data_IF_977193433019
#
_entry.id   IF_977193433019
#
_cell.length_a   1.000
_cell.length_b   1.000
_cell.length_c   1.000
_cell.angle_alpha   90.00
_cell.angle_beta   90.00
_cell.angle_gamma   90.00
#
_symmetry.space_group_name_H-M   'P 1'
#
loop_
_entity.id
_entity.type
_entity.pdbx_description
1 polymer ?
#
# COMPACT_ATOMS: atom_id res chain seq x y z
N UNK A 1 7.22 14.66 8.10
CA UNK A 1 7.74 14.41 7.36
C UNK A 1 7.07 14.66 5.96
N UNK A 2 7.04 15.17 4.93
CA UNK A 2 6.68 15.40 3.74
C UNK A 2 7.30 14.31 2.68
N UNK A 3 6.37 13.36 1.94
CA UNK A 3 6.61 12.46 1.53
C UNK A 3 5.75 12.58 0.51
N UNK A 4 6.02 11.93 -0.89
CA UNK A 4 5.11 11.73 -1.98
C UNK A 4 4.39 10.47 -2.53
N UNK A 5 3.51 10.61 -3.66
CA UNK A 5 2.87 9.45 -4.22
C UNK A 5 3.98 9.00 -5.79
N UNK A 6 4.84 8.11 -5.20
CA UNK A 6 5.92 7.42 -5.74
C UNK A 6 5.57 6.78 -7.27
N UNK A 7 3.85 5.95 -6.97
CA UNK A 7 3.28 5.49 -7.60
C UNK A 7 1.97 5.26 -7.36
N UNK A 8 0.78 5.13 -8.14
CA UNK A 8 -0.72 4.45 -8.25
C UNK A 8 -0.62 3.26 -8.96
N UNK A 9 -0.87 1.81 -8.43
CA UNK A 9 -1.00 0.89 -9.25
C UNK A 9 -2.33 0.28 -8.86
N UNK A 10 -3.01 -0.53 -9.95
CA UNK A 10 -4.21 -0.99 -9.82
C UNK A 10 -3.88 -2.28 -10.43
N UNK A 11 -5.15 -3.25 -10.38
CA UNK A 11 -5.29 -4.22 -11.22
C UNK A 11 -6.78 -4.38 -10.97
N UNK A 12 -7.69 -4.33 -12.14
CA UNK A 12 -9.02 -4.64 -12.21
C UNK A 12 -9.64 -5.82 -12.48
N UNK A 13 -8.58 -6.70 -12.27
CA UNK A 13 -9.08 -8.46 -12.09
C UNK A 13 -8.33 -8.77 -10.85
N UNK A 14 -7.81 -8.02 -9.76
CA UNK A 14 -7.70 -8.42 -8.77
C UNK A 14 -6.05 -9.20 -8.97
N UNK A 15 -5.30 -9.43 -7.67
CA UNK A 15 -3.92 -10.14 -8.07
C UNK A 15 -2.62 -9.01 -8.03
N UNK A 16 -1.74 -9.63 -8.12
CA UNK A 16 -0.51 -8.83 -8.58
C UNK A 16 0.37 -10.01 -9.50
N UNK A 17 0.75 -8.84 -10.50
CA UNK A 17 1.41 -7.23 -10.05
C UNK A 17 0.23 -6.23 -10.42
N UNK A 18 -0.04 -5.53 -9.24
CA UNK A 18 -0.83 -3.84 -9.82
C UNK A 18 -0.16 -3.14 -10.49
N UNK A 19 -0.82 -2.81 -11.96
CA UNK A 19 -0.08 -2.02 -13.09
C UNK A 19 0.08 -0.67 -12.84
N UNK A 20 1.01 0.51 -13.00
CA UNK A 20 1.01 1.70 -12.52
C UNK A 20 -0.23 2.53 -13.53
N UNK A 21 -0.60 3.49 -12.97
CA UNK A 21 -1.23 4.90 -13.41
C UNK A 21 -0.89 6.14 -13.21
N UNK A 22 -1.34 6.97 -13.76
CA UNK A 22 -1.51 8.39 -13.26
C UNK A 22 -1.68 8.79 -12.41
N UNK A 23 -3.09 8.64 -12.41
CA UNK A 23 -3.97 9.40 -11.50
C UNK A 23 -5.33 8.22 -10.97
N UNK A 24 -5.64 8.45 -9.74
CA UNK A 24 -6.87 7.42 -9.75
C UNK A 24 -8.03 8.74 -8.66
N UNK A 25 -9.14 8.09 -8.82
CA UNK A 25 -10.39 8.72 -7.66
C UNK A 25 -10.29 7.86 -6.63
N UNK A 26 -9.81 8.39 -5.42
CA UNK A 26 -9.97 6.87 -4.10
C UNK A 26 -11.59 7.62 -3.25
N UNK A 27 -11.82 6.18 -3.32
CA UNK A 27 -13.28 6.23 -2.47
C UNK A 27 -13.54 5.95 -1.56
N UNK A 28 -14.29 5.67 -0.67
CA UNK A 28 -14.28 4.65 0.58
C UNK A 28 -14.65 3.23 0.05
N UNK A 29 -14.84 2.94 -1.57
CA UNK A 29 -14.66 1.51 -1.80
C UNK A 29 -13.32 1.15 -1.78
N UNK A 30 -12.41 2.03 -2.27
CA UNK A 30 -11.31 1.92 -2.77
C UNK A 30 -10.98 2.30 -3.84
N UNK A 31 -9.71 2.48 -4.23
CA UNK A 31 -8.83 2.57 -5.29
C UNK A 31 -9.81 2.68 -7.01
N UNK A 32 -9.86 3.66 -7.48
CA UNK A 32 -10.92 3.33 -8.82
C UNK A 32 -9.69 2.28 -9.72
N UNK A 33 -10.16 1.54 -10.50
CA UNK A 33 -9.36 0.21 -11.13
C UNK A 33 -8.96 -0.61 -10.55
N UNK A 34 -9.03 -0.57 -9.09
CA UNK A 34 -8.25 -1.77 -8.32
C UNK A 34 -9.27 -2.91 -8.12
N UNK A 35 -9.08 -3.79 -8.12
CA UNK A 35 -10.30 -5.35 -7.05
C UNK A 35 -9.21 -5.65 -6.19
N UNK A 36 -9.87 -5.80 -4.87
CA UNK A 36 -9.68 -7.01 -3.77
C UNK A 36 -9.85 -8.15 -3.55
N UNK A 37 -10.12 -8.90 -4.91
CA UNK A 37 -11.09 -10.10 -4.47
C UNK A 37 -11.33 -10.68 -2.93
N UNK A 38 -9.92 -10.61 -2.62
CA UNK A 38 -10.19 -10.98 -0.84
C UNK A 38 -11.01 -10.33 -0.23
N UNK A 39 -10.48 -9.15 -0.18
CA UNK A 39 -11.65 -7.90 0.75
C UNK A 39 -12.76 -8.27 0.09
N UNK A 40 -13.22 -8.40 -1.25
CA UNK A 40 -15.10 -8.49 -1.54
C UNK A 40 -15.39 -9.57 -1.23
N UNK A 41 -14.91 -10.87 -1.64
CA UNK A 41 -15.14 -12.65 -0.99
C UNK A 41 -14.96 -12.86 -0.07
N UNK A 42 -13.76 -12.54 0.95
CA UNK A 42 -13.86 -13.04 2.29
C UNK A 42 -13.43 -11.97 3.35
N UNK A 43 -13.58 -11.11 3.32
CA UNK A 43 -14.12 -10.24 3.82
C UNK A 43 -15.05 -9.19 4.02
N UNK A 44 -16.34 -9.66 3.23
CA UNK A 44 -17.47 -8.67 3.16
C UNK A 44 -17.57 -6.76 3.03
N UNK A 45 -16.13 -7.00 2.02
CA UNK A 45 -15.83 -5.60 1.85
C UNK A 45 -15.72 -4.62 2.82
N UNK A 46 -14.96 -5.45 3.51
CA UNK A 46 -14.39 -4.60 4.79
C UNK A 46 -13.50 -3.22 4.42
N UNK A 47 -14.55 -2.08 4.75
CA UNK A 47 -13.80 -0.44 4.65
C UNK A 47 -12.46 -0.29 4.95
N UNK A 48 -11.30 -0.93 5.86
CA UNK A 48 -10.37 -0.94 6.52
C UNK A 48 -9.10 -1.79 5.41
N UNK A 49 -9.94 -2.05 4.74
CA UNK A 49 -8.93 -2.84 3.27
C UNK A 49 -9.00 -1.92 1.73
N UNK A 50 -9.22 -0.66 1.96
CA UNK A 50 -10.13 -0.21 1.02
C UNK A 50 -8.59 0.21 0.13
N UNK A 51 -7.62 0.76 0.95
CA UNK A 51 -6.48 1.10 -0.08
C UNK A 51 -5.20 0.26 0.74
N UNK A 52 -4.25 -0.14 0.25
CA UNK A 52 -3.09 -0.75 0.19
C UNK A 52 -1.99 0.18 0.18
N UNK A 53 -0.72 0.23 0.91
CA UNK A 53 0.20 1.35 0.78
C UNK A 53 1.43 0.60 1.03
N UNK A 54 2.79 1.17 0.11
CA UNK A 54 4.06 0.28 0.86
C UNK A 54 5.12 1.83 0.29
N UNK A 55 6.52 1.14 1.14
CA UNK A 55 7.39 2.23 0.87
C UNK A 55 8.44 1.87 -0.09
N UNK A 56 8.72 3.13 -1.21
CA UNK A 56 9.58 2.91 -2.34
C UNK A 56 10.89 2.40 -1.40
N UNK A 57 11.44 3.03 0.11
CA UNK A 57 12.54 3.17 0.20
C UNK A 57 12.39 1.40 0.97
N UNK A 58 11.40 0.66 1.46
CA UNK A 58 11.75 -0.59 1.19
C UNK A 58 11.72 -1.24 0.79
N UNK A 59 11.32 -1.23 -0.48
CA UNK A 59 11.26 -2.04 -1.67
C UNK A 59 12.64 -1.77 -2.39
N UNK A 60 13.79 -0.53 -2.00
CA UNK A 60 14.70 -0.59 -2.70
C UNK A 60 15.84 -1.58 -1.80
N UNK A 61 15.30 -1.27 -0.33
CA UNK A 61 16.00 -1.60 0.32
C UNK A 61 16.15 -3.42 0.36
N UNK A 62 14.51 -4.44 -0.19
CA UNK A 62 14.48 -5.12 -0.32
C UNK A 62 15.30 -5.49 -2.08
N UNK A 63 15.33 -5.33 -3.14
CA UNK A 63 15.73 -4.91 -3.99
C UNK A 63 17.51 -5.35 -3.68
N UNK A 64 17.80 -4.69 -2.98
CA UNK A 64 19.65 -4.44 -2.68
C UNK A 64 20.07 -5.74 -1.92
N UNK A 65 18.89 -6.44 -1.12
CA UNK A 65 18.68 -7.99 -0.45
C UNK A 65 18.50 -9.08 -1.11
N UNK A 66 18.59 -8.49 -2.87
CA UNK A 66 18.51 -9.35 -4.11
C UNK A 66 16.72 -9.80 -4.42
N UNK A 67 15.80 -9.40 -3.72
CA UNK A 67 14.32 -9.65 -4.08
C UNK A 67 13.90 -9.13 -5.40
N UNK A 68 13.14 -9.93 -6.00
CA UNK A 68 13.05 -9.34 -7.20
C UNK A 68 11.62 -8.48 -7.31
N UNK A 69 11.21 -7.52 -6.13
CA UNK A 69 10.32 -6.75 -5.90
C UNK A 69 10.39 -5.64 -6.92
N UNK A 70 9.27 -5.17 -7.23
CA UNK A 70 9.10 -4.20 -7.48
C UNK A 70 7.59 -3.26 -6.97
N UNK A 71 7.37 -1.96 -7.69
CA UNK A 71 6.17 -1.55 -7.79
C UNK A 71 5.41 -2.07 -7.73
N UNK A 72 4.10 -1.86 -7.16
CA UNK A 72 3.06 -2.82 -7.34
C UNK A 72 3.23 -4.56 -7.46
N UNK A 73 4.23 -5.15 -7.23
CA UNK A 73 4.34 -6.47 -7.29
C UNK A 73 3.88 -6.91 -6.28
N UNK A 74 4.07 -6.52 -4.62
CA UNK A 74 3.90 -6.62 -3.47
C UNK A 74 1.77 -6.15 -3.22
N UNK A 75 1.32 -5.76 -4.75
CA UNK A 75 0.27 -5.51 -4.39
C UNK A 75 -0.26 -3.84 -4.09
N UNK A 76 0.25 -3.23 -3.34
CA UNK A 76 0.25 -2.03 -3.02
C UNK A 76 -0.55 -0.99 -4.00
N UNK A 77 -1.43 -0.19 -3.51
CA UNK A 77 -2.29 -0.05 -4.21
C UNK A 77 -1.52 1.56 -4.63
N UNK A 78 -0.84 2.49 -3.24
CA UNK A 78 -0.02 3.42 -3.25
C UNK A 78 1.77 3.19 -2.93
N UNK A 79 2.57 3.05 -3.68
CA UNK A 79 4.09 3.44 -3.52
C UNK A 79 4.30 4.81 -2.77
N UNK A 80 4.75 4.82 -1.63
CA UNK A 80 4.88 6.55 -0.72
C UNK A 80 6.72 6.61 -0.99
N UNK A 81 6.66 7.77 -1.00
CA UNK A 81 8.43 7.95 -1.04
C UNK A 81 8.14 9.11 0.31
N UNK A 82 9.57 9.25 1.18
CA UNK A 82 9.98 10.22 2.43
C UNK A 82 9.07 10.12 3.58
N UNK A 83 8.32 9.03 3.80
CA UNK A 83 7.99 8.81 4.97
C UNK A 83 8.72 7.81 5.96
N UNK A 84 8.88 8.36 7.07
CA UNK A 84 9.37 7.18 7.84
C UNK A 84 9.10 5.75 8.30
N UNK A 85 8.73 5.24 7.79
CA UNK A 85 7.60 4.14 7.85
C UNK A 85 7.95 3.07 8.89
N UNK A 86 9.00 3.11 9.76
CA UNK A 86 9.09 2.39 11.09
C UNK A 86 7.86 3.26 12.44
N UNK A 87 7.65 4.55 12.00
CA UNK A 87 6.97 5.44 13.02
C UNK A 87 5.38 5.35 12.17
N UNK A 88 4.89 4.15 11.45
CA UNK A 88 3.64 3.76 10.74
C UNK A 88 3.20 3.00 12.46
N UNK A 89 1.48 3.53 12.81
CA UNK A 89 1.12 2.36 13.12
C UNK A 89 -0.80 2.44 12.79
N UNK A 90 -1.58 1.45 13.23
CA UNK A 90 -3.28 1.56 13.56
C UNK A 90 -3.22 2.84 14.00
N UNK A 91 -4.16 3.80 13.46
CA UNK A 91 -4.98 4.90 13.52
C UNK A 91 -4.04 5.67 12.91
N UNK A 92 -2.94 5.73 12.30
CA UNK A 92 -1.88 6.77 11.47
C UNK A 92 -3.08 7.18 10.65
N UNK A 93 -2.80 8.62 10.41
CA UNK A 93 -3.82 9.81 9.02
C UNK A 93 -2.62 9.74 8.33
N UNK A 94 -2.83 9.76 7.02
CA UNK A 94 -2.13 10.03 6.24
C UNK A 94 -2.87 10.85 4.74
N UNK A 95 -2.52 11.72 5.16
CA UNK A 95 -3.38 12.81 3.72
C UNK A 95 -2.31 12.40 1.93
N UNK A 96 -3.11 11.86 1.31
CA UNK A 96 -2.03 11.83 0.31
C UNK A 96 -3.09 12.47 -1.11
N UNK A 97 -2.31 13.60 -2.18
CA UNK A 97 -2.90 14.13 -2.88
C UNK A 97 -4.65 14.83 -2.24
N UNK A 98 -5.33 14.62 -3.08
CA UNK A 98 -7.02 15.01 -2.60
C UNK A 98 -7.11 14.29 -1.66
N UNK A 99 -6.69 12.97 -1.25
CA UNK A 99 -7.57 12.09 -0.16
C UNK A 99 -7.18 11.72 1.37
N UNK A 100 -7.94 11.48 2.24
CA UNK A 100 -7.14 10.83 3.53
C UNK A 100 -7.51 9.63 3.96
N UNK A 101 -6.53 8.96 4.26
CA UNK A 101 -6.76 7.55 4.55
C UNK A 101 -6.01 7.32 6.37
N UNK A 102 -6.53 6.97 6.91
CA UNK A 102 -6.18 6.08 8.17
C UNK A 102 -5.95 4.60 8.30
N UNK A 103 -4.71 4.60 8.81
CA UNK A 103 -4.15 3.03 8.66
C UNK A 103 -4.72 2.09 9.64
N UNK A 104 -5.10 0.89 9.32
CA UNK A 104 -6.24 -0.20 9.98
C UNK A 104 -5.36 -1.12 10.50
N UNK A 105 -4.30 -1.88 9.86
CA UNK A 105 -4.16 -3.04 10.26
C UNK A 105 -2.43 -3.25 9.51
N UNK A 106 -1.59 -3.57 9.72
CA UNK A 106 -0.62 -4.19 8.93
C UNK A 106 -1.03 -5.12 7.83
N UNK A 107 -0.64 -5.35 6.82
CA UNK A 107 -1.12 -6.26 5.44
C UNK A 107 -0.06 -7.70 6.08
N UNK A 108 -0.85 -8.40 6.24
CA UNK A 108 -0.38 -10.25 6.55
C UNK A 108 -0.13 -10.49 4.97
N UNK A 109 1.45 -11.07 5.19
CA UNK A 109 1.94 -11.30 3.52
C UNK A 109 1.39 -12.53 3.45
N UNK A 110 1.28 -13.12 1.93
CA UNK A 110 0.71 -13.85 1.64
C UNK A 110 1.35 -14.41 0.37
N UNK A 111 1.60 -16.14 0.20
CA UNK A 111 1.52 -16.37 -1.45
C UNK A 111 1.85 -15.70 -2.21
N UNK A 112 0.53 -14.97 -2.67
CA UNK A 112 0.20 -14.30 -3.82
C UNK A 112 1.78 -13.38 -4.04
N UNK A 113 2.15 -12.68 -3.58
CA UNK A 113 3.05 -12.01 -3.46
C UNK A 113 4.23 -12.63 -3.73
N UNK A 114 4.58 -13.93 -3.73
CA UNK A 114 5.71 -14.87 -3.54
C UNK A 114 6.82 -14.73 -4.72
N UNK A 115 6.23 -14.21 -5.47
CA UNK A 115 7.04 -13.94 -7.05
C UNK A 115 7.89 -12.83 -6.64
N UNK A 116 7.70 -11.46 -5.57
CA UNK A 116 8.36 -10.82 -5.01
C UNK A 116 9.71 -10.92 -4.72
N UNK A 117 9.91 -12.32 -4.05
CA UNK A 117 10.57 -12.57 -3.01
C UNK A 117 11.54 -13.92 -3.47
N UNK A 118 12.95 -13.29 -3.27
CA UNK A 118 13.63 -15.15 -3.53
C UNK A 118 12.91 -16.28 -2.56
N UNK A 119 13.24 -16.97 -3.13
CA UNK A 119 13.09 -18.31 -2.86
C UNK A 119 10.95 -18.44 -2.61
N UNK A 120 10.08 -17.27 -2.92
CA UNK A 120 9.22 -17.03 -2.30
C UNK A 120 9.46 -16.92 -0.79
N UNK A 121 10.02 -16.08 -0.27
CA UNK A 121 10.51 -16.01 1.62
C UNK A 121 9.32 -14.75 2.05
N UNK A 122 8.38 -14.34 1.36
CA UNK A 122 7.22 -13.50 1.59
C UNK A 122 7.28 -13.03 3.21
N UNK A 123 7.62 -14.27 4.01
CA UNK A 123 7.66 -13.24 5.13
C UNK A 123 8.59 -12.53 5.76
N UNK A 124 9.19 -11.90 4.75
CA UNK A 124 10.34 -11.35 4.64
C UNK A 124 10.07 -9.74 5.46
N UNK A 125 8.43 -9.08 4.77
CA UNK A 125 7.71 -8.53 5.43
C UNK A 125 6.88 -8.23 6.06
N UNK A 126 6.75 -9.34 6.73
CA UNK A 126 6.16 -9.49 8.26
C UNK A 126 6.21 -8.83 8.96
N UNK A 127 5.48 -7.88 9.47
CA UNK A 127 5.14 -7.28 10.57
C UNK A 127 5.52 -7.92 11.90
N UNK A 128 5.05 -8.67 12.46
CA UNK A 128 5.45 -9.53 13.72
C UNK A 128 6.89 -9.80 13.89
N UNK A 129 7.28 -10.38 12.61
CA UNK A 129 8.67 -10.69 12.93
C UNK A 129 9.81 -9.48 12.62
N UNK A 130 9.00 -8.21 11.83
CA UNK A 130 9.45 -7.13 11.19
C UNK A 130 9.13 -6.08 11.60
N UNK A 131 8.92 -5.22 12.75
CA UNK A 131 8.30 -4.25 12.52
C UNK A 131 9.01 -3.32 11.92
N UNK A 132 7.78 -2.27 10.85
CA UNK A 132 8.58 -1.46 10.29
C UNK A 132 8.76 -1.39 8.98
N UNK A 133 8.39 -3.16 8.70
CA UNK A 133 8.80 -3.87 7.09
C UNK A 133 7.55 -3.92 6.70
N UNK A 134 5.96 -4.14 7.25
CA UNK A 134 5.27 -4.47 6.37
C UNK A 134 4.13 -3.40 5.45
N UNK A 135 3.53 -3.81 4.48
CA UNK A 135 2.81 -2.87 4.22
C UNK A 135 1.66 -2.70 4.89
N UNK A 136 0.92 -1.35 4.45
CA UNK A 136 0.05 -0.78 5.49
C UNK A 136 -1.79 -1.10 4.94
N UNK A 137 -2.93 -1.85 5.47
CA UNK A 137 -4.11 -1.47 4.73
C UNK A 137 -4.38 -0.14 5.90
N UNK A 138 -5.34 0.35 4.86
CA UNK A 138 -6.19 1.35 5.41
C UNK A 138 -7.43 1.84 4.91
N UNK A 139 -8.69 2.37 5.91
CA UNK A 139 -9.34 3.43 5.61
C UNK A 139 -9.65 4.58 4.82
N UNK A 140 -10.16 4.27 3.53
CA UNK A 140 -10.24 6.39 3.26
C UNK A 140 -11.68 6.69 4.31
N UNK A 141 -10.75 7.87 4.24
CA UNK A 141 -11.87 8.86 5.40
C UNK A 141 -12.26 9.68 5.18
N UNK A 142 -11.39 10.77 3.74
CA UNK A 142 -11.72 11.61 2.82
C UNK A 142 -11.11 11.11 1.31
N UNK A 143 -12.73 11.33 0.46
CA UNK A 143 -12.12 10.69 -0.77
C UNK A 143 -11.57 11.63 -1.88
N UNK A 144 -10.83 11.64 -2.72
CA UNK A 144 -10.42 12.46 -3.86
C UNK A 144 -9.46 11.72 -4.82
N UNK A 145 -9.16 12.85 -5.80
CA UNK A 145 -7.91 12.31 -6.88
C UNK A 145 -6.75 12.45 -6.17
N UNK A 146 -5.43 11.18 -6.50
CA UNK A 146 -4.81 11.43 -6.34
C UNK A 146 -4.05 11.06 -7.38
N UNK A 147 -2.63 11.71 -7.83
CA UNK A 147 -1.85 11.72 -9.09
C UNK A 147 -0.76 11.32 -8.48
N UNK A 148 0.55 11.01 -9.07
CA UNK A 148 1.70 10.70 -8.87
C UNK A 148 2.34 12.09 -9.12
N UNK A 149 3.18 12.11 -7.59
CA UNK A 149 3.57 13.23 -7.66
C UNK A 149 3.10 13.84 -6.61
N UNK A 150 2.22 13.93 -6.61
CA UNK A 150 0.99 14.51 -5.16
C UNK A 150 1.69 14.05 -3.62
N UNK A 151 1.54 15.40 -2.54
CA UNK A 151 2.14 15.21 -1.38
C UNK A 151 1.50 13.96 -0.34
N UNK A 152 2.22 13.24 0.12
CA UNK A 152 2.16 11.92 1.38
C UNK A 152 2.48 12.53 2.84
N UNK A 153 1.07 12.90 3.82
CA UNK A 153 2.08 12.81 4.83
C UNK A 153 1.04 12.95 5.96
N UNK A 154 2.06 12.76 7.06
CA UNK A 154 1.29 12.56 8.20
C UNK A 154 0.50 13.52 9.00
N UNK A 155 -0.77 13.25 9.46
CA UNK A 155 -1.68 14.60 9.84
C UNK A 155 -1.60 14.19 11.24
N UNK A 156 -1.38 14.96 12.50
CA UNK A 156 -1.49 15.16 13.84
C UNK A 156 -2.93 14.68 13.76
N UNK A 157 -3.55 13.82 14.92
CA UNK A 157 -4.82 13.95 15.46
C UNK A 157 -5.29 14.97 15.85
#
# INVERSE_FOLDING_TARGET
>A
MAGSVYSINVSGSGGVPKLPIRAAFVGFEGVEGDHNKFRAERKDGDPGRAVCIFSIERIRQLQQEGHPIDVGTAGENFTIEGIDWPVLGVGTIIGIGGAKIQLSEPCAPCSKIGGSFIDSKFSRVDHEKREGWSRWSAFVIEEGTVSVGDSAFLRKA
#
